data_IF_632121173595
#
_entry.id   IF_632121173595
#
_cell.length_a   1.000
_cell.length_b   1.000
_cell.length_c   1.000
_cell.angle_alpha   90.00
_cell.angle_beta   90.00
_cell.angle_gamma   90.00
#
_symmetry.space_group_name_H-M   'P 1'
#
loop_
_entity.id
_entity.type
_entity.pdbx_description
1 polymer ?
#
# COMPACT_ATOMS: atom_id res chain seq x y z
N UNK A 1 -8.91 -19.28 -7.82
CA UNK A 1 -8.24 -19.27 -7.01
C UNK A 1 -6.46 -19.05 -7.61
N UNK A 2 -5.79 -17.72 -7.57
CA UNK A 2 -3.92 -17.22 -8.16
C UNK A 2 -3.17 -18.29 -6.94
N UNK A 3 -2.86 -18.98 -6.88
CA UNK A 3 -1.79 -19.42 -6.47
C UNK A 3 -0.67 -18.51 -6.32
N UNK A 4 -0.27 -17.90 -5.38
CA UNK A 4 1.43 -17.24 -4.92
C UNK A 4 2.40 -17.75 -5.50
N UNK A 5 3.05 -17.19 -6.06
CA UNK A 5 4.41 -17.24 -7.29
C UNK A 5 5.58 -17.50 -5.77
N UNK A 6 6.05 -19.04 -6.16
CA UNK A 6 7.05 -19.35 -5.13
C UNK A 6 8.36 -17.87 -5.16
N UNK A 7 9.15 -17.52 -4.07
CA UNK A 7 10.10 -17.11 -4.05
C UNK A 7 10.78 -17.51 -4.11
N UNK A 8 12.31 -17.70 -4.66
CA UNK A 8 13.69 -18.01 -4.43
C UNK A 8 15.03 -17.12 -4.07
N UNK A 9 15.75 -17.27 -3.58
CA UNK A 9 16.72 -16.76 -3.07
C UNK A 9 17.98 -16.82 -3.12
N UNK A 10 19.11 -16.45 -3.43
CA UNK A 10 20.55 -17.11 -4.04
C UNK A 10 21.01 -16.97 -2.18
N UNK A 11 21.61 -18.15 -2.43
CA UNK A 11 22.50 -17.71 -1.02
C UNK A 11 23.97 -17.84 -1.42
N UNK A 12 24.57 -16.49 -1.15
CA UNK A 12 25.55 -16.19 -1.53
C UNK A 12 27.02 -17.20 -0.42
N UNK A 13 26.55 -17.97 -0.13
CA UNK A 13 28.02 -18.93 0.08
C UNK A 13 27.78 -19.85 -0.66
N UNK A 14 26.93 -20.70 -0.94
CA UNK A 14 26.61 -21.87 -2.14
C UNK A 14 26.20 -21.77 -3.12
N UNK A 15 26.21 -20.45 -4.06
CA UNK A 15 24.95 -19.78 -4.72
C UNK A 15 24.18 -20.85 -5.43
N UNK A 16 23.54 -21.52 -4.00
CA UNK A 16 21.99 -22.11 -4.78
C UNK A 16 20.82 -21.38 -4.46
N UNK A 17 20.09 -21.64 -4.90
CA UNK A 17 18.36 -20.91 -4.95
C UNK A 17 17.78 -21.88 -3.82
N UNK A 18 17.35 -21.13 -2.09
CA UNK A 18 16.88 -21.55 -1.41
C UNK A 18 15.66 -20.64 -1.61
N UNK A 19 14.52 -22.04 -1.51
CA UNK A 19 13.34 -21.35 -1.40
C UNK A 19 12.98 -20.31 -0.02
N UNK A 20 12.37 -19.61 -0.33
CA UNK A 20 12.12 -18.42 0.77
C UNK A 20 10.87 -18.74 1.29
N UNK A 21 10.52 -19.27 3.03
CA UNK A 21 9.76 -18.95 3.75
C UNK A 21 8.98 -17.66 3.70
N UNK A 22 8.02 -18.21 4.02
CA UNK A 22 6.94 -16.89 4.21
C UNK A 22 7.37 -15.86 5.35
N UNK A 23 7.76 -16.66 6.43
CA UNK A 23 8.53 -15.82 7.57
C UNK A 23 9.93 -15.28 7.44
N UNK A 24 10.67 -15.66 6.83
CA UNK A 24 11.82 -15.02 6.23
C UNK A 24 11.77 -13.81 5.37
N UNK A 25 10.85 -13.93 4.26
CA UNK A 25 10.17 -12.82 3.28
C UNK A 25 9.57 -11.59 3.98
N UNK A 26 8.86 -11.91 5.17
CA UNK A 26 7.94 -10.49 6.05
C UNK A 26 9.14 -10.16 6.84
N UNK A 27 9.99 -11.37 7.50
CA UNK A 27 11.14 -10.13 8.21
C UNK A 27 12.03 -9.32 7.56
N UNK A 28 12.10 -9.26 6.39
CA UNK A 28 12.34 -8.21 5.51
C UNK A 28 11.69 -6.66 5.97
N UNK A 29 12.50 -5.63 6.27
CA UNK A 29 11.96 -4.48 6.79
C UNK A 29 11.08 -3.76 6.07
N UNK A 30 11.63 -3.51 4.62
CA UNK A 30 10.90 -2.81 3.52
C UNK A 30 9.94 -3.92 3.36
N UNK A 31 9.60 -4.80 3.35
CA UNK A 31 8.10 -5.14 3.11
C UNK A 31 7.33 -4.94 4.05
N UNK A 32 6.94 -4.78 5.48
CA UNK A 32 6.54 -3.96 6.17
C UNK A 32 6.21 -2.59 5.63
N UNK A 33 7.02 -1.53 5.22
CA UNK A 33 7.12 -0.45 4.97
C UNK A 33 6.46 -0.28 3.69
N UNK A 34 6.49 -1.58 2.59
CA UNK A 34 5.41 -1.24 1.64
C UNK A 34 4.23 -2.02 1.83
N UNK A 35 3.68 -2.57 2.81
CA UNK A 35 2.33 -2.55 3.09
C UNK A 35 2.43 -1.82 3.75
N UNK A 36 2.77 -1.02 5.06
CA UNK A 36 1.84 0.18 5.37
C UNK A 36 1.71 1.50 4.27
N UNK A 37 2.51 1.45 3.15
CA UNK A 37 2.28 2.46 2.25
C UNK A 37 1.16 1.94 1.73
N UNK A 38 0.64 0.93 1.12
CA UNK A 38 -0.05 0.29 0.09
C UNK A 38 -1.38 0.72 0.88
N UNK A 39 -1.42 0.36 2.40
CA UNK A 39 -2.44 0.64 3.09
C UNK A 39 -2.78 1.75 3.52
N UNK A 40 -2.01 2.49 3.41
CA UNK A 40 -2.10 4.31 3.42
C UNK A 40 -2.25 4.65 2.52
N UNK A 41 -2.00 4.46 1.02
CA UNK A 41 -3.12 4.50 -0.37
C UNK A 41 -4.34 4.31 -0.58
N UNK A 42 -4.40 2.91 -0.04
CA UNK A 42 -5.97 2.69 -0.03
C UNK A 42 -6.69 3.63 0.70
N UNK A 43 -6.43 3.51 2.03
CA UNK A 43 -6.94 4.71 2.95
C UNK A 43 -7.54 5.91 1.90
N UNK A 44 -6.32 6.57 1.81
CA UNK A 44 -6.43 7.91 0.96
C UNK A 44 -7.55 7.74 -0.06
N UNK A 45 -7.88 6.60 -1.10
CA UNK A 45 -8.01 6.18 -1.61
C UNK A 45 -9.91 6.23 -1.44
N UNK A 46 -10.22 5.27 -0.61
CA UNK A 46 -11.35 4.88 0.07
C UNK A 46 -11.80 6.62 0.00
N UNK A 47 -11.33 7.17 0.61
CA UNK A 47 -11.61 8.64 0.91
C UNK A 47 -11.84 9.32 0.17
N UNK A 48 -10.74 9.83 -0.81
CA UNK A 48 -11.28 10.58 -2.03
C UNK A 48 -12.56 9.89 -2.77
N UNK A 49 -12.65 8.81 -3.00
CA UNK A 49 -13.91 8.23 -3.54
C UNK A 49 -15.46 8.52 -2.75
N UNK A 50 -15.15 8.47 -1.09
CA UNK A 50 -16.42 8.60 -0.72
C UNK A 50 -16.77 10.28 -0.31
N UNK A 51 -15.76 10.98 -0.31
CA UNK A 51 -15.80 12.34 -0.67
C UNK A 51 -16.90 12.68 -2.28
N UNK A 52 -16.26 11.99 -2.93
CA UNK A 52 -16.82 12.36 -4.48
C UNK A 52 -17.90 11.58 -4.59
N UNK A 53 -18.57 10.90 -4.11
CA UNK A 53 -19.80 10.07 -4.08
C UNK A 53 -20.50 10.85 -2.96
N UNK A 54 -20.27 12.03 -2.35
CA UNK A 54 -21.29 12.71 -1.50
C UNK A 54 -22.25 13.42 -1.63
N UNK A 55 -23.05 13.77 -1.59
CA UNK A 55 -23.82 15.22 -1.93
C UNK A 55 -23.64 16.21 -1.24
N UNK A 56 -22.18 16.33 -0.76
CA UNK A 56 -22.17 17.67 -0.53
C UNK A 56 -21.46 18.75 -1.50
N UNK A 57 -22.15 19.87 -1.54
CA UNK A 57 -21.90 20.86 -2.30
C UNK A 57 -20.38 21.12 -2.74
N UNK A 58 -20.03 21.60 -4.06
CA UNK A 58 -19.02 21.45 -4.58
C UNK A 58 -17.70 22.11 -3.80
N UNK A 59 -18.29 23.34 -3.33
CA UNK A 59 -17.92 24.45 -2.21
C UNK A 59 -17.54 24.13 -1.08
N UNK A 60 -17.82 23.35 -0.77
CA UNK A 60 -17.72 22.73 0.84
C UNK A 60 -17.06 21.72 1.42
N UNK A 61 -17.05 21.14 0.07
CA UNK A 61 -16.39 19.66 -0.36
C UNK A 61 -14.60 20.19 -0.21
N UNK A 62 -14.39 21.16 -1.27
CA UNK A 62 -13.28 22.22 -1.61
C UNK A 62 -12.69 22.74 0.23
N UNK A 63 -13.67 23.60 0.37
CA UNK A 63 -13.01 24.14 1.66
C UNK A 63 -12.90 22.72 2.97
N UNK A 64 -13.41 21.53 3.04
CA UNK A 64 -12.67 20.87 3.79
C UNK A 64 -11.43 20.34 3.51
N UNK A 65 -11.92 19.86 2.51
CA UNK A 65 -10.35 19.30 1.56
C UNK A 65 -9.17 20.40 1.59
N UNK A 66 -9.32 21.78 1.56
CA UNK A 66 -8.32 22.81 2.22
C UNK A 66 -7.96 22.76 3.25
N UNK A 67 -9.17 22.47 4.70
CA UNK A 67 -8.68 22.44 5.97
C UNK A 67 -7.60 21.05 6.52
N UNK A 68 -7.94 19.87 5.75
CA UNK A 68 -7.17 18.87 5.47
C UNK A 68 -5.90 18.93 5.05
N UNK A 69 -5.56 20.08 4.38
CA UNK A 69 -4.67 20.01 3.90
C UNK A 69 -4.30 19.10 2.45
N UNK A 70 -5.34 18.85 1.74
CA UNK A 70 -5.03 17.78 0.49
C UNK A 70 -5.74 18.80 -0.39
N UNK A 71 -4.58 19.24 -1.08
CA UNK A 71 -4.70 20.08 -2.73
C UNK A 71 -4.36 18.88 -3.34
N UNK A 72 -5.63 19.00 -4.59
CA UNK A 72 -5.28 18.72 -5.85
C UNK A 72 -3.91 19.04 -6.78
N UNK A 73 -3.48 18.15 -6.96
CA UNK A 73 -2.00 18.78 -8.17
C UNK A 73 -2.97 19.35 -9.34
#
# INVERSE_FOLDING_TARGET
>A
MEQGKDLFAENLKSGELEKLTLEKYVAKPWIHQNFDRKRAFQRRKAFAISMQSSPIPLHERRAYKKRLGLKGK
#
